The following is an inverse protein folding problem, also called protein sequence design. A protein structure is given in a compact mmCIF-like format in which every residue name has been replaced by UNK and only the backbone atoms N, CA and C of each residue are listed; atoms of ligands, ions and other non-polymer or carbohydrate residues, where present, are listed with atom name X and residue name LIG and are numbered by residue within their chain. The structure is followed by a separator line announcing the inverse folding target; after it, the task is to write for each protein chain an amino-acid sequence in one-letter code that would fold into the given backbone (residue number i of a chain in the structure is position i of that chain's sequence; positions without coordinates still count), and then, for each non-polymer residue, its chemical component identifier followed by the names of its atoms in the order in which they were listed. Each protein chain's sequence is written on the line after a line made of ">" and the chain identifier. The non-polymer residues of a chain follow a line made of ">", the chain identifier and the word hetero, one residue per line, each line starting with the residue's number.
data_IF_329368654394
#
_entry.id   IF_329368654394
#
_cell.length_a   1.000
_cell.length_b   1.000
_cell.length_c   1.000
_cell.angle_alpha   90.00
_cell.angle_beta   90.00
_cell.angle_gamma   90.00
#
_symmetry.space_group_name_H-M   'P 1'
#
loop_
_entity.id
_entity.type
_entity.pdbx_description
1 polymer ?
#
# COMPACT_ATOMS: atom_id res chain seq x y z
N UNK A 1 18.55 9.34 -8.10
CA UNK A 1 17.41 8.05 -8.23
C UNK A 1 17.85 7.43 -7.54
N UNK A 2 16.84 6.88 -6.74
CA UNK A 2 17.20 5.34 -5.95
C UNK A 2 17.75 4.28 -6.91
N UNK A 3 18.76 3.01 -6.55
CA UNK A 3 19.04 2.07 -7.44
C UNK A 3 17.35 0.94 -7.36
N UNK A 4 17.62 0.64 -8.59
CA UNK A 4 16.61 -0.54 -8.84
C UNK A 4 16.17 -1.40 -7.56
N UNK A 5 17.37 -2.04 -7.00
CA UNK A 5 17.04 -2.95 -5.92
C UNK A 5 16.27 -1.82 -4.63
N UNK A 6 16.42 -0.75 -4.32
CA UNK A 6 16.19 0.02 -3.21
C UNK A 6 14.51 -0.37 -3.50
N UNK A 7 14.02 0.07 -4.77
CA UNK A 7 12.62 0.02 -5.57
C UNK A 7 11.93 -0.87 -5.38
N UNK A 8 12.86 -2.48 -5.73
CA UNK A 8 12.31 -3.53 -5.24
C UNK A 8 11.70 -3.99 -3.90
N UNK A 9 12.98 -3.60 -3.14
CA UNK A 9 12.97 -3.83 -2.00
C UNK A 9 11.75 -3.29 -1.13
N UNK A 10 11.28 -1.81 -1.42
CA UNK A 10 10.24 -1.37 -1.07
C UNK A 10 9.27 -1.79 -1.58
N UNK A 11 9.14 -2.37 -3.03
CA UNK A 11 7.65 -3.01 -3.17
C UNK A 11 7.45 -4.18 -2.32
N UNK A 12 8.64 -5.37 -2.13
CA UNK A 12 8.20 -6.58 -1.30
C UNK A 12 8.31 -5.82 -0.07
N UNK A 13 8.05 -5.02 0.68
CA UNK A 13 7.62 -4.71 1.70
C UNK A 13 6.03 -4.42 2.10
N UNK A 14 5.63 -2.83 1.06
CA UNK A 14 4.57 -3.00 0.41
C UNK A 14 3.44 -4.00 0.50
N UNK A 15 3.82 -4.99 -0.45
CA UNK A 15 2.98 -6.57 -0.71
C UNK A 15 3.01 -7.31 0.36
N UNK A 16 3.95 -6.83 1.27
CA UNK A 16 3.89 -7.36 2.79
C UNK A 16 3.17 -6.87 3.73
N UNK A 17 3.03 -6.03 3.85
CA UNK A 17 1.99 -4.93 4.33
C UNK A 17 1.07 -5.28 4.05
N UNK A 18 0.73 -4.94 2.77
CA UNK A 18 -0.57 -4.63 2.27
C UNK A 18 -1.41 -6.29 1.62
N UNK A 19 -0.24 -7.12 2.21
CA UNK A 19 -0.83 -8.82 1.96
C UNK A 19 -2.18 -9.26 3.01
N UNK A 20 -2.45 -9.68 2.66
CA UNK A 20 -4.12 -10.64 3.12
C UNK A 20 -3.36 -11.42 4.83
N UNK A 21 -2.37 -12.02 4.62
CA UNK A 21 -1.86 -12.26 5.98
C UNK A 21 -1.73 -11.76 7.13
N UNK A 22 -0.58 -10.18 6.87
CA UNK A 22 -0.35 -9.39 7.53
C UNK A 22 -1.67 -8.74 7.72
N UNK A 23 -2.34 -8.36 7.19
CA UNK A 23 -3.82 -7.21 7.19
C UNK A 23 -5.27 -8.20 8.12
N UNK A 24 -5.02 -9.36 8.19
CA UNK A 24 -5.63 -10.49 9.16
C UNK A 24 -4.98 -10.12 10.48
N UNK A 25 -3.79 -10.30 10.67
CA UNK A 25 -3.34 -10.17 12.08
C UNK A 25 -3.42 -8.71 12.46
N UNK A 26 -2.73 -8.33 11.91
CA UNK A 26 -2.09 -6.54 12.16
C UNK A 26 -3.05 -5.30 12.54
N UNK A 27 -4.10 -5.22 13.09
CA UNK A 27 -5.14 -4.63 13.35
C UNK A 27 -5.02 -3.16 13.41
N UNK A 28 -3.60 -2.51 13.73
CA UNK A 28 -3.09 -1.61 13.17
C UNK A 28 -3.73 -0.90 11.77
N UNK A 29 -2.81 -1.82 10.70
CA UNK A 29 -2.87 -1.49 9.93
C UNK A 29 -4.05 -1.04 9.18
N UNK A 30 -4.98 -2.12 9.13
CA UNK A 30 -6.55 -2.41 9.18
C UNK A 30 -7.23 -1.23 9.85
N UNK A 31 -6.80 -0.82 10.71
CA UNK A 31 -7.76 0.69 11.65
C UNK A 31 -7.07 2.27 10.74
N UNK A 32 -6.22 1.97 9.97
CA UNK A 32 -6.09 2.66 9.11
C UNK A 32 -6.23 2.36 7.32
N UNK A 33 -6.85 1.62 7.14
CA UNK A 33 -7.67 0.95 5.92
C UNK A 33 -8.38 1.99 5.87
N UNK A 34 -8.75 2.56 4.79
CA UNK A 34 -9.69 3.76 4.41
C UNK A 34 -10.89 2.89 3.38
N UNK A 35 -11.54 3.51 3.05
CA UNK A 35 -13.00 3.08 2.36
C UNK A 35 -12.29 2.71 0.72
N UNK A 36 -12.56 1.61 0.16
CA UNK A 36 -12.24 1.18 -1.27
C UNK A 36 -10.53 0.20 -0.40
N UNK A 37 -10.08 0.42 0.46
CA UNK A 37 -8.74 -0.23 0.99
C UNK A 37 -7.77 0.36 0.49
N UNK A 38 -7.90 2.02 0.31
CA UNK A 38 -6.54 2.67 0.66
C UNK A 38 -6.05 2.87 1.63
N UNK A 39 -4.77 3.19 2.01
CA UNK A 39 -3.66 3.16 2.81
C UNK A 39 -2.93 4.28 2.43
N UNK A 40 -2.73 5.78 3.84
CA UNK A 40 -2.25 5.96 4.23
C UNK A 40 -0.19 5.93 3.38
N UNK A 41 -0.19 6.40 2.95
CA UNK A 41 1.68 5.74 2.35
C UNK A 41 2.55 6.41 3.16
N UNK A 42 2.21 8.01 3.57
CA UNK A 42 3.13 8.47 4.82
C UNK A 42 3.08 7.38 5.93
N UNK A 43 1.65 7.04 6.36
CA UNK A 43 1.71 5.40 7.52
C UNK A 43 2.73 4.23 7.17
N UNK A 44 2.42 4.10 6.23
CA UNK A 44 3.47 3.09 5.60
C UNK A 44 4.61 3.11 5.53
N UNK A 45 5.06 4.42 5.60
CA UNK A 45 6.43 5.05 5.32
C UNK A 45 7.05 5.30 6.90
N UNK A 46 6.31 5.35 7.71
CA UNK A 46 6.64 5.86 9.03
C UNK A 46 6.77 4.37 9.74
N UNK A 47 6.75 2.73 8.86
CA UNK A 47 7.02 1.70 10.01
C UNK A 47 8.67 1.73 9.74
N UNK A 48 8.69 1.02 10.62
CA UNK A 48 10.44 0.91 10.71
C UNK A 48 11.02 0.11 9.99
N UNK A 49 10.46 -1.03 9.30
CA UNK A 49 11.37 -1.60 8.06
C UNK A 49 11.16 -0.78 6.63
N UNK A 50 10.38 0.16 6.57
CA UNK A 50 9.96 0.97 5.46
C UNK A 50 11.65 2.64 5.60
N UNK A 51 11.30 2.89 7.05
CA UNK A 51 12.29 3.97 7.09
C UNK A 51 13.65 3.23 7.11
N UNK A 52 13.80 1.89 6.97
CA UNK A 52 15.23 1.37 6.56
C UNK A 52 15.47 1.42 5.17
N UNK A 53 14.80 1.53 4.21
CA UNK A 53 14.59 1.11 2.62
C UNK A 53 14.45 2.66 2.43
N UNK A 54 13.29 3.28 2.64
CA UNK A 54 12.90 5.00 2.03
C UNK A 54 11.94 5.51 3.35
N UNK A 55 12.11 6.55 3.28
CA UNK A 55 11.23 7.26 3.85
C UNK A 55 10.72 8.73 3.07
N UNK A 56 10.67 8.66 1.83
CA UNK A 56 10.17 9.54 0.96
C UNK A 56 9.10 8.92 0.09
N UNK A 57 7.97 10.23 0.04
CA UNK A 57 7.18 9.50 -0.63
C UNK A 57 7.18 9.16 -2.30
N UNK A 58 8.26 10.53 -2.93
CA UNK A 58 8.39 10.28 -3.96
C UNK A 58 9.00 9.16 -4.68
N UNK A 59 9.76 8.47 -3.82
CA UNK A 59 10.99 7.18 -3.93
C UNK A 59 9.63 6.10 -3.77
N UNK A 60 9.13 6.17 -3.11
CA UNK A 60 7.85 4.61 -3.24
C UNK A 60 6.62 4.55 -3.97
N UNK A 61 6.74 5.98 -4.65
CA UNK A 61 5.15 6.35 -5.93
C UNK A 61 6.21 6.06 -6.91
N UNK A 62 7.59 6.38 -7.33
CA UNK A 62 8.39 5.87 -8.05
C UNK A 62 8.59 4.34 -8.33
N UNK A 63 9.13 3.80 -6.96
CA UNK A 63 8.64 2.21 -7.19
C UNK A 63 7.98 1.77 -7.63
N UNK A 64 6.42 1.69 -7.30
CA UNK A 64 5.46 1.42 -8.00
C UNK A 64 5.04 1.68 -9.39
N UNK A 65 5.36 2.84 -9.81
CA UNK A 65 5.30 2.96 -11.29
C UNK A 65 6.26 2.05 -12.24
N UNK A 66 7.58 2.11 -11.46
CA UNK A 66 8.67 1.47 -12.48
C UNK A 66 7.94 0.13 -12.32
N UNK A 67 7.58 -0.89 -11.85
CA UNK A 67 7.46 -1.84 -11.87
C UNK A 67 5.73 -2.04 -12.89
N UNK A 68 4.90 -1.32 -12.66
CA UNK A 68 3.98 -1.18 -13.66
C UNK A 68 3.96 -0.88 -15.12
N UNK A 69 4.73 -0.03 -15.30
CA UNK A 69 5.21 0.69 -16.28
C UNK A 69 6.34 -0.81 -17.01
N UNK A 70 7.06 -1.77 -16.36
CA UNK A 70 8.23 -2.12 -16.90
C UNK A 70 7.53 -3.49 -17.04
N UNK A 71 5.93 -4.42 -17.04
CA UNK A 71 5.22 -5.57 -17.58
C UNK A 71 5.71 -6.63 -16.59
N UNK A 72 6.05 -6.37 -15.80
CA UNK A 72 6.57 -7.65 -15.01
C UNK A 72 6.10 -8.37 -14.10
N UNK A 73 4.94 -9.30 -14.83
CA UNK A 73 4.31 -10.45 -14.88
C UNK A 73 4.02 -10.89 -13.34
N UNK A 74 4.50 -10.46 -12.70
CA UNK A 74 4.50 -11.40 -11.29
C UNK A 74 4.04 -11.01 -9.17
N UNK A 75 3.92 -9.58 -9.73
CA UNK A 75 3.67 -9.21 -8.27
C UNK A 75 2.72 -8.27 -8.04
N UNK A 76 2.02 -8.48 -7.04
CA UNK A 76 0.77 -7.68 -6.64
C UNK A 76 0.93 -6.50 -7.15
N UNK A 77 -0.40 -6.25 -8.08
CA UNK A 77 -0.73 -5.15 -8.33
C UNK A 77 -0.80 -3.81 -7.25
N UNK A 78 -0.30 -3.48 -6.29
CA UNK A 78 -0.08 -2.18 -5.63
C UNK A 78 -0.39 -0.72 -6.73
N UNK A 79 -1.83 0.16 -6.05
CA UNK A 79 -2.17 1.17 -7.30
C UNK A 79 -1.67 2.05 -6.14
N UNK A 80 -1.31 3.16 -7.10
CA UNK A 80 -0.77 5.10 -6.29
C UNK A 80 -2.44 5.34 -6.61
N UNK A 81 -3.04 5.82 -5.74
CA UNK A 81 -4.55 7.44 -5.38
C UNK A 81 -3.49 8.59 -6.60
N UNK A 82 -4.29 9.21 -6.91
CA UNK A 82 -4.27 10.20 -7.83
C UNK A 82 -3.50 11.49 -7.54
N UNK A 83 -3.90 11.78 -6.09
CA UNK A 83 -2.97 12.33 -5.40
C UNK A 83 -1.52 12.11 -4.93
N UNK A 84 -1.46 10.69 -5.29
CA UNK A 84 -0.36 10.46 -5.20
C UNK A 84 0.16 10.12 -3.25
N UNK A 85 -0.70 10.43 -2.82
CA UNK A 85 -0.80 9.87 -0.64
C UNK A 85 -1.25 8.60 -0.56
N UNK A 86 -1.52 8.42 -1.34
CA UNK A 86 -2.50 6.68 -0.90
C UNK A 86 -1.85 5.77 -1.81
N UNK A 87 -1.67 4.13 -0.99
CA UNK A 87 -1.77 3.47 -1.82
C UNK A 87 -2.56 2.31 -1.25
N UNK A 88 -3.02 1.40 -2.29
CA UNK A 88 -3.96 -0.04 -2.13
C UNK A 88 -3.58 -0.98 -2.75
N UNK A 89 -3.91 -2.92 -2.20
CA UNK A 89 -3.51 -3.43 -2.84
C UNK A 89 -4.92 -4.58 -3.00
N UNK A 90 -5.20 -5.45 -4.19
CA UNK A 90 -6.15 -6.56 -4.03
C UNK A 90 -6.77 -6.88 -3.15
N UNK A 91 -5.54 -7.27 -1.78
CA UNK A 91 -5.36 -7.22 -0.75
C UNK A 91 -6.36 -6.99 0.42
N UNK A 92 -5.85 -5.37 0.47
CA UNK A 92 -6.78 -4.24 1.35
C UNK A 92 -8.35 -4.26 0.81
N UNK A 93 -8.29 -4.13 -0.11
CA UNK A 93 -9.98 -4.44 -0.64
C UNK A 93 -10.65 -4.99 -0.75
N UNK A 94 -10.27 -6.44 -0.73
CA UNK A 94 -10.54 -7.83 -0.15
C UNK A 94 -10.40 -7.62 1.23
N UNK A 95 -10.06 -7.18 2.13
CA UNK A 95 -10.21 -7.25 3.90
C UNK A 95 -11.29 -6.13 3.89
N UNK A 96 -11.01 -4.78 3.32
CA UNK A 96 -12.15 -3.77 3.49
C UNK A 96 -13.75 -4.76 3.21
N UNK A 97 -13.38 -5.28 2.04
CA UNK A 97 -15.25 -5.42 1.60
C UNK A 97 -15.57 -6.91 2.37
N UNK A 98 -14.63 -7.90 3.18
CA UNK A 98 -14.96 -8.73 4.13
C UNK A 98 -15.40 -8.93 4.86
N UNK A 99 -14.03 -7.42 5.55
CA UNK A 99 -13.92 -7.47 7.32
C UNK A 99 -14.83 -6.64 8.37
N UNK A 100 -14.18 -5.23 7.54
CA UNK A 100 -14.63 -4.11 7.99
C UNK A 100 -16.35 -3.68 8.27
N UNK A 101 -17.10 -3.79 9.36
CA UNK A 101 -18.16 -4.05 9.78
C UNK A 101 -19.30 -2.49 9.82
N UNK A 102 -20.31 -2.91 9.05
CA UNK A 102 -21.45 -1.63 8.54
C UNK A 102 -21.45 -0.45 9.22
N UNK A 103 -20.68 0.32 8.96
CA UNK A 103 -20.75 1.77 10.29
C UNK A 103 -21.37 2.25 8.65
N UNK A 104 -22.62 3.30 8.98
CA UNK A 104 -22.76 3.80 8.11
C UNK A 104 -22.33 5.09 7.77
N UNK A 105 -22.15 6.00 7.10
CA UNK A 105 -21.79 7.41 6.63
C UNK A 105 -20.31 7.54 6.07
N UNK A 106 -20.24 8.15 4.67
CA UNK A 106 -21.06 8.61 4.11
C UNK A 106 -20.40 9.85 3.21
N UNK A 107 -20.02 9.67 2.21
CA UNK A 107 -19.59 11.37 1.31
C UNK A 107 -18.49 10.73 -0.02
N UNK A 108 -18.62 10.68 -0.81
CA UNK A 108 -19.78 11.49 -1.82
C UNK A 108 -19.35 12.09 -3.27
N UNK A 109 -20.39 11.87 -4.47
CA UNK A 109 -20.39 11.77 -5.65
C UNK A 109 -21.68 12.15 -6.20
#
# INVERSE_FOLDING_TARGET
>A
MASKETREKILSQLEYYLGENNLRTDKFLRKHVEEGGWVDLQLLLSFPKMQRLSSSMEVAIEAINTVTAGGSSGSTYVKVSEDKKKVKSAATEKVWSKDLPLQGGGGGG
#
